data_IF_109662947452
#
_entry.id   IF_109662947452
#
_cell.length_a   1.000
_cell.length_b   1.000
_cell.length_c   1.000
_cell.angle_alpha   90.00
_cell.angle_beta   90.00
_cell.angle_gamma   90.00
#
_symmetry.space_group_name_H-M   'P 1'
#
loop_
_entity.id
_entity.type
_entity.pdbx_description
1 polymer ?
#
# COMPACT_ATOMS: atom_id res chain seq x y z
N UNK A 1 6.57 -22.85 -23.00
CA UNK A 1 7.16 -22.91 -23.75
C UNK A 1 8.42 -23.02 -23.41
N UNK A 2 9.66 -23.16 -24.17
CA UNK A 2 11.46 -22.66 -23.36
C UNK A 2 11.58 -21.27 -23.99
N UNK A 3 12.16 -20.69 -22.95
CA UNK A 3 12.76 -19.30 -23.45
C UNK A 3 14.44 -19.15 -23.33
N UNK A 4 14.89 -18.97 -23.55
CA UNK A 4 16.26 -18.70 -24.07
C UNK A 4 16.90 -17.41 -24.41
N UNK A 5 17.94 -16.71 -22.76
CA UNK A 5 18.25 -15.22 -22.71
C UNK A 5 19.66 -15.48 -22.11
N UNK A 6 19.69 -13.94 -21.99
CA UNK A 6 20.78 -13.35 -21.28
C UNK A 6 20.72 -13.01 -19.83
N UNK A 7 20.11 -13.09 -18.64
CA UNK A 7 20.15 -12.67 -17.92
C UNK A 7 21.31 -11.73 -17.11
N UNK A 8 21.75 -10.66 -16.69
CA UNK A 8 22.53 -10.15 -15.80
C UNK A 8 24.24 -10.96 -16.22
N UNK A 9 24.46 -11.15 -17.53
CA UNK A 9 25.18 -11.61 -17.84
C UNK A 9 25.53 -13.12 -17.86
N UNK A 10 24.12 -14.24 -17.42
CA UNK A 10 24.51 -14.95 -17.57
C UNK A 10 23.77 -15.68 -18.57
N UNK A 11 23.65 -16.81 -19.16
CA UNK A 11 22.32 -17.34 -20.14
C UNK A 11 22.38 -18.45 -18.79
N UNK A 12 20.63 -18.11 -19.60
CA UNK A 12 19.22 -18.80 -18.88
C UNK A 12 18.59 -19.54 -19.82
N UNK A 13 18.35 -20.74 -19.40
CA UNK A 13 16.94 -21.38 -20.42
C UNK A 13 15.89 -21.97 -19.49
N UNK A 14 14.86 -21.37 -19.71
CA UNK A 14 13.72 -21.63 -18.57
C UNK A 14 12.59 -22.15 -19.09
N UNK A 15 11.44 -22.78 -18.71
CA UNK A 15 9.93 -22.68 -19.09
C UNK A 15 8.90 -21.73 -18.70
N UNK A 16 8.41 -21.04 -19.67
CA UNK A 16 7.54 -19.92 -19.36
C UNK A 16 6.24 -20.49 -19.70
N UNK A 17 4.87 -20.16 -18.91
CA UNK A 17 3.59 -20.22 -19.47
C UNK A 17 3.38 -19.41 -20.97
N UNK A 18 2.55 -19.79 -21.80
CA UNK A 18 2.68 -18.82 -23.16
C UNK A 18 2.02 -17.25 -22.56
N UNK A 19 1.00 -16.98 -21.83
CA UNK A 19 0.91 -15.83 -20.77
C UNK A 19 1.38 -14.92 -20.07
N UNK A 20 2.68 -15.69 -19.71
CA UNK A 20 3.29 -15.56 -18.54
C UNK A 20 4.19 -14.09 -18.69
N UNK A 21 4.40 -13.06 -18.34
CA UNK A 21 5.32 -12.00 -18.30
C UNK A 21 6.58 -12.27 -18.15
N UNK A 22 7.32 -11.27 -18.67
CA UNK A 22 8.53 -11.57 -18.71
C UNK A 22 8.93 -10.73 -16.62
N UNK A 23 8.11 -9.92 -16.34
CA UNK A 23 8.65 -9.83 -14.98
C UNK A 23 8.32 -11.23 -14.10
N UNK A 24 7.43 -11.91 -13.91
CA UNK A 24 6.91 -13.46 -13.70
C UNK A 24 8.41 -14.04 -13.90
N UNK A 25 8.82 -14.19 -15.05
CA UNK A 25 10.08 -14.85 -15.40
C UNK A 25 10.96 -14.78 -15.27
N UNK A 26 11.41 -13.50 -14.65
CA UNK A 26 12.56 -12.86 -13.73
C UNK A 26 12.24 -13.52 -12.52
N UNK A 27 11.11 -12.89 -11.90
CA UNK A 27 11.29 -13.47 -10.29
C UNK A 27 11.19 -15.00 -10.28
N UNK A 28 10.94 -15.28 -10.72
CA UNK A 28 11.08 -17.21 -10.41
C UNK A 28 11.97 -17.73 -10.79
N UNK A 29 13.14 -16.37 -11.87
CA UNK A 29 14.46 -16.98 -11.48
C UNK A 29 15.27 -15.83 -10.74
N UNK A 30 14.91 -15.47 -9.70
CA UNK A 30 15.22 -14.97 -8.22
C UNK A 30 15.47 -13.20 -8.53
N UNK A 31 15.12 -12.53 -9.74
CA UNK A 31 15.19 -11.42 -9.54
C UNK A 31 14.43 -10.59 -9.25
N UNK A 32 14.18 -10.81 -7.92
CA UNK A 32 13.09 -9.89 -6.91
C UNK A 32 13.01 -8.52 -6.95
N UNK A 33 14.17 -7.80 -7.44
CA UNK A 33 14.34 -6.58 -7.74
C UNK A 33 12.85 -5.50 -8.51
N UNK A 34 12.96 -7.19 -9.05
CA UNK A 34 11.95 -6.10 -10.68
C UNK A 34 10.45 -6.29 -9.57
N UNK A 35 10.25 -4.93 -8.76
CA UNK A 35 8.80 -4.80 -8.48
C UNK A 35 7.52 -4.67 -9.01
N UNK A 36 6.33 -5.01 -8.37
CA UNK A 36 5.87 -4.87 -9.19
C UNK A 36 4.27 -3.88 -8.52
N UNK A 37 4.08 -2.10 -8.31
CA UNK A 37 3.83 -1.27 -7.80
C UNK A 37 2.84 -0.87 -8.68
N UNK A 38 1.61 -1.33 -9.53
CA UNK A 38 0.74 -1.20 -10.14
C UNK A 38 -0.18 -2.15 -10.74
N UNK A 39 0.10 -3.06 -10.22
CA UNK A 39 -0.71 -4.41 -10.24
C UNK A 39 -1.02 -4.85 -11.88
N UNK A 40 0.40 -4.85 -12.34
CA UNK A 40 0.53 -4.86 -13.87
C UNK A 40 0.57 -3.51 -14.66
N UNK A 41 -0.41 -2.58 -14.50
CA UNK A 41 -1.28 -1.34 -15.28
C UNK A 41 -0.12 -0.69 -16.42
N UNK A 42 1.56 -0.60 -15.48
CA UNK A 42 2.10 -0.29 -16.43
C UNK A 42 3.01 1.18 -16.24
N UNK A 43 2.03 2.11 -15.16
CA UNK A 43 2.35 3.36 -15.24
C UNK A 43 3.47 3.92 -13.82
N UNK A 44 4.16 2.95 -12.85
CA UNK A 44 5.03 3.20 -11.92
C UNK A 44 6.38 2.65 -12.63
N UNK A 45 6.55 1.93 -13.15
CA UNK A 45 7.67 1.80 -13.80
C UNK A 45 9.07 0.72 -12.94
N UNK A 46 8.10 0.14 -11.85
CA UNK A 46 9.10 -0.21 -11.04
C UNK A 46 9.35 -1.65 -11.06
N UNK A 47 9.10 -2.09 -12.68
CA UNK A 47 9.34 -3.44 -13.08
C UNK A 47 10.11 -3.27 -14.51
N UNK A 48 11.31 -2.42 -14.62
CA UNK A 48 12.38 -1.58 -15.29
C UNK A 48 13.38 -2.55 -15.60
N UNK A 49 13.10 -3.07 -16.62
CA UNK A 49 14.32 -3.57 -16.73
C UNK A 49 15.53 -2.69 -17.83
N UNK A 50 16.62 -3.48 -18.63
CA UNK A 50 17.02 -3.00 -19.62
C UNK A 50 16.97 -4.20 -20.40
N UNK A 51 16.63 -4.24 -21.28
CA UNK A 51 16.41 -5.33 -22.84
C UNK A 51 17.37 -5.00 -24.16
N UNK A 52 18.41 -5.20 -24.51
CA UNK A 52 19.04 -5.09 -25.75
C UNK A 52 19.62 -3.41 -25.50
N UNK A 53 20.09 -3.18 -24.06
CA UNK A 53 20.34 -1.51 -23.84
C UNK A 53 18.72 -1.00 -23.93
N UNK A 54 17.80 -1.45 -24.05
CA UNK A 54 16.72 -0.27 -23.60
C UNK A 54 15.82 -0.46 -22.36
N UNK A 55 15.64 0.30 -21.95
CA UNK A 55 14.87 0.59 -20.73
C UNK A 55 13.34 -0.14 -21.01
N UNK A 56 12.92 -0.90 -20.72
CA UNK A 56 11.46 -1.59 -20.79
C UNK A 56 10.52 -1.53 -19.32
N UNK A 57 9.34 -1.92 -19.37
CA UNK A 57 8.53 -2.36 -18.03
C UNK A 57 8.22 -3.63 -18.54
N UNK A 58 8.81 -4.97 -17.85
CA UNK A 58 9.20 -5.93 -17.91
C UNK A 58 7.43 -6.85 -17.80
N UNK A 59 6.68 -6.20 -16.57
CA UNK A 59 5.26 -6.22 -16.81
C UNK A 59 4.23 -6.63 -18.33
N UNK A 60 4.71 -5.68 -18.84
CA UNK A 60 4.17 -5.39 -20.15
C UNK A 60 4.50 -6.39 -21.28
N UNK A 61 5.66 -6.78 -20.94
CA UNK A 61 6.12 -7.52 -21.97
C UNK A 61 5.78 -9.20 -21.74
N UNK A 62 5.42 -10.16 -22.99
CA UNK A 62 5.59 -11.68 -22.44
C UNK A 62 6.85 -11.98 -22.20
N UNK A 63 6.91 -13.11 -21.75
CA UNK A 63 8.26 -13.67 -21.41
C UNK A 63 8.78 -14.66 -22.32
N UNK A 64 7.94 -14.71 -23.57
CA UNK A 64 7.91 -15.31 -25.06
C UNK A 64 9.34 -13.77 -25.74
N UNK A 65 8.72 -12.65 -25.37
CA UNK A 65 10.13 -11.83 -26.20
C UNK A 65 10.76 -11.36 -26.03
N UNK A 66 11.75 -12.13 -24.46
CA UNK A 66 13.11 -12.05 -24.23
C UNK A 66 14.00 -13.67 -24.74
N UNK A 67 13.18 -14.34 -25.56
CA UNK A 67 13.99 -15.53 -26.37
C UNK A 67 15.15 -14.38 -27.37
N UNK A 68 16.44 -14.60 -26.96
CA UNK A 68 17.95 -14.23 -27.76
C UNK A 68 18.16 -12.91 -27.32
N UNK A 69 17.36 -12.31 -26.40
CA UNK A 69 17.68 -11.38 -25.50
C UNK A 69 18.84 -11.14 -24.80
N UNK A 70 19.55 -9.80 -24.67
CA UNK A 70 20.17 -9.47 -23.03
C UNK A 70 19.57 -8.85 -22.32
N UNK A 71 19.42 -9.01 -21.26
CA UNK A 71 18.52 -8.53 -19.78
C UNK A 71 19.64 -7.95 -18.62
N UNK A 72 18.96 -7.02 -18.77
CA UNK A 72 19.99 -6.08 -17.41
C UNK A 72 18.76 -6.32 -16.30
N UNK A 73 18.87 -6.58 -14.63
CA UNK A 73 17.95 -6.07 -13.84
C UNK A 73 18.61 -5.16 -12.53
N UNK A 74 17.71 -4.47 -11.83
CA UNK A 74 18.12 -3.77 -10.96
C UNK A 74 19.42 -4.99 -9.70
N UNK A 75 18.87 -6.04 -10.30
CA UNK A 75 19.70 -6.49 -8.82
C UNK A 75 21.37 -7.00 -9.66
N UNK A 76 22.10 -6.47 -10.98
CA UNK A 76 23.07 -6.56 -11.29
C UNK A 76 23.81 -5.59 -10.47
N UNK A 77 23.60 -4.67 -10.30
CA UNK A 77 24.07 -3.23 -9.86
C UNK A 77 24.97 -3.69 -8.47
N UNK A 78 24.51 -4.89 -8.06
CA UNK A 78 25.50 -4.99 -6.64
C UNK A 78 26.07 -6.13 -6.87
N UNK A 79 27.32 -5.97 -6.70
CA UNK A 79 28.37 -7.21 -6.55
C UNK A 79 28.26 -7.72 -5.47
N UNK A 80 27.87 -8.81 -5.22
CA UNK A 80 27.82 -9.75 -4.08
C UNK A 80 27.17 -8.04 -2.57
N UNK A 81 28.32 -8.02 -1.92
CA UNK A 81 28.19 -6.63 -0.74
C UNK A 81 28.80 -5.61 -1.37
N UNK A 82 28.92 -5.33 -1.90
CA UNK A 82 29.75 -3.93 -3.19
C UNK A 82 28.24 -3.57 -3.41
N UNK A 83 27.85 -2.21 -3.51
CA UNK A 83 27.31 -1.69 -4.08
C UNK A 83 27.51 -0.84 -5.10
N UNK A 84 27.01 -0.72 -6.33
CA UNK A 84 27.45 0.41 -7.40
C UNK A 84 27.55 2.06 -6.69
N UNK A 85 28.37 2.54 -7.62
CA UNK A 85 28.72 4.02 -7.43
C UNK A 85 27.05 4.71 -7.06
N UNK A 86 26.19 4.63 -8.57
CA UNK A 86 24.86 5.61 -8.01
C UNK A 86 24.52 4.95 -6.76
N UNK A 87 24.48 3.46 -6.14
CA UNK A 87 23.45 3.01 -4.96
C UNK A 87 24.17 3.60 -4.05
N UNK A 88 25.23 3.65 -3.83
CA UNK A 88 26.17 4.53 -2.38
C UNK A 88 25.83 6.29 -2.77
N UNK A 89 25.83 6.76 -4.13
CA UNK A 89 24.90 7.89 -3.81
C UNK A 89 23.68 8.40 -3.70
N UNK A 90 23.19 6.96 -4.24
CA UNK A 90 21.40 7.65 -3.78
C UNK A 90 21.02 7.71 -1.73
N UNK A 91 21.93 6.24 -1.28
CA UNK A 91 22.00 6.60 0.25
C UNK A 91 22.44 7.63 0.71
N UNK A 92 23.48 8.12 0.07
CA UNK A 92 24.40 9.43 0.63
C UNK A 92 23.62 11.00 0.60
N UNK A 93 22.58 10.87 -1.13
CA UNK A 93 21.99 11.79 -1.09
C UNK A 93 20.62 11.97 -0.10
N UNK A 94 19.95 11.16 0.74
CA UNK A 94 19.20 10.83 1.33
C UNK A 94 17.90 10.50 0.83
N UNK A 95 18.07 9.51 -0.59
CA UNK A 95 16.70 9.62 -1.33
C UNK A 95 16.43 8.21 -0.83
N UNK A 96 17.24 6.91 -0.25
CA UNK A 96 16.51 5.89 0.35
C UNK A 96 15.74 5.44 1.49
N UNK A 97 14.80 6.12 1.40
CA UNK A 97 13.18 6.25 2.50
C UNK A 97 12.74 4.94 2.61
N UNK A 98 11.29 4.35 1.61
CA UNK A 98 10.31 3.82 2.04
C UNK A 98 11.23 2.67 0.77
N UNK A 99 11.55 2.98 -0.54
CA UNK A 99 12.98 2.92 -1.32
C UNK A 99 12.59 1.42 -2.16
N UNK A 100 10.64 1.13 -2.30
CA UNK A 100 10.59 0.14 -3.22
C UNK A 100 10.97 0.16 -4.26
N UNK A 101 10.91 1.52 -5.31
CA UNK A 101 11.41 1.97 -6.42
C UNK A 101 12.74 2.35 -6.52
N UNK A 102 13.36 1.99 -5.64
CA UNK A 102 14.98 2.84 -5.59
C UNK A 102 16.00 1.91 -6.28
N UNK A 103 15.72 0.30 -6.10
CA UNK A 103 16.45 -0.14 -7.39
C UNK A 103 16.75 -0.04 -8.82
N UNK A 104 14.87 -0.11 -9.45
CA UNK A 104 14.83 0.54 -10.51
C UNK A 104 15.35 1.96 -11.36
N UNK A 105 15.16 2.72 -10.53
CA UNK A 105 15.99 4.17 -10.60
C UNK A 105 17.35 4.32 -10.45
N UNK A 106 17.75 3.21 -9.42
CA UNK A 106 19.40 3.39 -9.67
C UNK A 106 19.82 2.16 -10.60
N UNK A 107 18.57 1.50 -11.66
CA UNK A 107 19.31 1.04 -12.99
C UNK A 107 19.39 1.69 -13.91
N UNK A 108 17.94 3.12 -13.92
CA UNK A 108 17.92 4.11 -15.09
C UNK A 108 18.86 5.21 -14.97
N UNK A 109 19.61 5.16 -13.79
CA UNK A 109 19.90 6.12 -13.79
C UNK A 109 21.84 5.49 -13.67
N UNK A 110 22.18 4.27 -13.82
CA UNK A 110 23.09 3.41 -14.25
C UNK A 110 23.43 3.69 -15.85
N UNK A 111 22.22 3.29 -16.86
CA UNK A 111 22.00 3.14 -17.63
C UNK A 111 22.19 4.85 -18.24
N UNK A 112 21.48 6.05 -17.59
CA UNK A 112 22.01 7.59 -18.21
C UNK A 112 23.49 7.46 -18.01
N UNK A 113 24.03 7.41 -16.82
CA UNK A 113 25.09 7.82 -16.76
C UNK A 113 26.28 6.92 -17.93
N UNK A 114 25.90 5.78 -18.35
CA UNK A 114 26.81 4.89 -19.36
C UNK A 114 26.57 5.33 -20.65
N UNK A 115 25.20 6.11 -21.07
CA UNK A 115 25.17 6.72 -22.10
C UNK A 115 25.15 8.17 -22.21
N UNK A 116 25.41 8.67 -21.53
CA UNK A 116 25.66 10.02 -21.07
C UNK A 116 26.73 10.13 -19.88
N UNK A 117 27.44 10.63 -19.93
CA UNK A 117 28.65 10.44 -18.48
C UNK A 117 28.59 11.57 -18.04
N UNK A 118 28.12 13.15 -18.22
CA UNK A 118 27.78 14.34 -17.73
C UNK A 118 26.38 14.35 -17.53
N UNK A 119 25.28 14.22 -17.77
CA UNK A 119 24.39 14.32 -17.83
C UNK A 119 23.60 15.75 -17.07
N UNK A 120 22.80 16.87 -18.18
CA UNK A 120 22.23 17.62 -17.84
C UNK A 120 20.88 17.26 -16.42
N UNK A 121 20.07 18.32 -16.19
CA UNK A 121 19.40 18.47 -15.07
C UNK A 121 17.88 17.98 -15.95
N UNK A 122 18.06 17.96 -17.06
CA UNK A 122 16.97 17.61 -18.07
C UNK A 122 17.16 16.26 -18.24
N UNK A 123 18.12 15.97 -18.74
CA UNK A 123 18.41 14.28 -19.36
C UNK A 123 18.51 13.40 -17.73
N UNK A 124 18.25 14.24 -16.75
CA UNK A 124 17.97 13.19 -14.94
C UNK A 124 16.39 13.22 -15.21
N UNK A 125 15.88 14.62 -15.71
CA UNK A 125 14.29 14.36 -15.46
C UNK A 125 13.46 13.33 -16.71
N UNK A 126 14.19 13.30 -17.61
CA UNK A 126 13.77 12.74 -18.71
C UNK A 126 13.36 10.96 -18.39
N UNK A 127 14.81 10.87 -18.22
CA UNK A 127 14.92 8.63 -17.38
C UNK A 127 14.12 9.14 -16.49
N UNK A 128 13.96 9.73 -15.44
CA UNK A 128 13.14 9.16 -14.39
C UNK A 128 12.05 9.83 -14.41
N UNK A 129 11.00 10.32 -15.79
CA UNK A 129 9.66 10.08 -16.04
C UNK A 129 9.06 9.47 -16.30
N UNK A 130 9.46 8.11 -16.41
CA UNK A 130 9.13 6.65 -16.76
C UNK A 130 9.29 6.03 -15.19
N UNK A 131 9.09 6.53 -13.89
CA UNK A 131 9.13 6.16 -12.99
C UNK A 131 8.46 6.78 -11.57
N UNK A 132 7.72 6.41 -11.17
CA UNK A 132 6.60 7.25 -10.15
C UNK A 132 7.40 6.50 -8.81
N UNK A 133 7.72 7.93 -8.33
CA UNK A 133 8.07 7.85 -6.67
C UNK A 133 7.32 8.48 -5.80
N UNK A 134 6.85 7.95 -4.48
CA UNK A 134 6.47 8.80 -3.41
C UNK A 134 6.83 9.86 -2.63
N UNK A 135 7.80 9.06 -2.44
CA UNK A 135 8.98 9.42 -0.94
C UNK A 135 9.81 10.68 -0.88
N UNK A 136 10.61 10.93 -1.88
CA UNK A 136 11.49 11.89 -2.09
C UNK A 136 11.67 13.15 -3.00
N UNK A 137 10.47 13.70 -3.62
CA UNK A 137 10.07 14.47 -4.36
C UNK A 137 10.91 14.64 -5.30
N UNK A 138 11.88 13.86 -5.71
CA UNK A 138 12.87 14.02 -7.54
C UNK A 138 14.10 14.63 -6.69
N UNK A 139 13.80 15.76 -6.18
CA UNK A 139 14.63 16.68 -6.08
C UNK A 139 16.17 16.26 -5.75
N UNK A 140 16.39 14.92 -4.83
CA UNK A 140 17.52 14.53 -4.37
C UNK A 140 18.27 13.64 -5.36
N UNK A 141 17.62 13.03 -6.10
CA UNK A 141 18.11 12.55 -8.07
C UNK A 141 19.48 13.70 -8.24
N UNK A 142 18.54 14.63 -8.46
CA UNK A 142 19.62 15.71 -9.59
C UNK A 142 21.40 15.22 -8.04
N UNK A 143 20.84 15.56 -7.30
CA UNK A 143 22.37 15.26 -6.02
C UNK A 143 22.93 13.86 -6.29
N UNK A 144 22.05 13.04 -6.01
CA UNK A 144 22.85 11.43 -6.39
C UNK A 144 23.46 11.59 -7.28
N UNK A 145 23.01 12.15 -8.67
CA UNK A 145 23.89 11.81 -10.05
C UNK A 145 24.87 12.88 -9.81
N UNK A 146 25.09 13.63 -9.02
CA UNK A 146 26.22 14.81 -9.05
C UNK A 146 27.64 13.77 -8.45
N UNK A 147 26.96 13.50 -7.44
CA UNK A 147 27.65 12.59 -6.52
C UNK A 147 28.39 11.49 -7.13
N UNK A 148 27.90 10.79 -7.86
CA UNK A 148 28.08 9.47 -8.81
C UNK A 148 28.98 10.11 -9.75
N UNK A 149 29.02 10.65 -10.41
CA UNK A 149 29.99 11.84 -11.45
C UNK A 149 31.03 12.18 -11.00
N UNK A 150 31.27 13.14 -9.21
CA UNK A 150 32.15 13.14 -8.92
C UNK A 150 33.21 11.84 -8.00
N UNK A 151 32.42 10.81 -7.50
CA UNK A 151 32.92 9.78 -7.20
C UNK A 151 33.56 8.93 -8.46
N UNK A 152 33.14 8.37 -9.41
CA UNK A 152 33.85 8.16 -11.06
C UNK A 152 34.65 8.94 -11.19
N UNK A 153 34.57 10.41 -10.93
CA UNK A 153 36.03 11.15 -11.99
C UNK A 153 36.80 11.18 -11.05
N UNK A 154 37.14 10.97 -9.80
CA UNK A 154 37.83 11.51 -8.76
C UNK A 154 38.01 10.85 -7.76
N UNK A 155 37.01 9.82 -7.64
CA UNK A 155 37.36 8.51 -6.75
C UNK A 155 36.85 9.47 -5.24
N UNK A 156 36.35 10.72 -5.04
CA UNK A 156 35.37 10.95 -3.71
C UNK A 156 34.65 12.37 -4.16
N UNK A 157 33.38 12.36 -3.06
CA UNK A 157 32.83 14.13 -3.72
C UNK A 157 33.20 14.26 -2.81
N UNK A 158 32.94 15.82 -3.15
CA UNK A 158 33.25 17.26 -2.25
C UNK A 158 31.61 18.09 -2.45
N UNK A 159 30.90 17.74 -2.70
CA UNK A 159 29.49 18.16 -2.66
C UNK A 159 29.10 18.20 -1.60
N UNK A 160 28.37 18.95 -0.87
CA UNK A 160 27.96 19.00 0.55
C UNK A 160 26.62 18.58 0.21
N UNK A 161 26.63 17.54 0.80
CA UNK A 161 25.10 16.36 0.89
C UNK A 161 24.30 17.46 1.88
N UNK A 162 24.38 17.68 3.12
CA UNK A 162 23.31 18.27 4.26
C UNK A 162 24.02 18.80 4.95
N UNK A 163 23.41 20.32 5.07
CA UNK A 163 24.02 20.58 6.76
C UNK A 163 24.36 19.76 7.91
N UNK A 164 25.37 20.06 8.48
CA UNK A 164 25.15 19.68 10.00
C UNK A 164 24.89 20.30 10.75
N UNK A 165 24.48 20.32 12.08
CA UNK A 165 23.99 21.11 13.27
C UNK A 165 24.65 20.20 14.52
N UNK A 166 24.76 20.82 15.90
CA UNK A 166 24.93 20.36 17.06
C UNK A 166 26.60 19.73 17.07
N UNK A 167 27.41 20.53 16.88
CA UNK A 167 28.98 19.97 17.04
C UNK A 167 29.46 19.33 17.96
N UNK A 168 28.55 19.89 19.00
CA UNK A 168 29.03 19.22 20.26
C UNK A 168 27.97 17.63 20.38
N UNK A 169 28.26 17.16 19.65
CA UNK A 169 27.25 15.96 19.12
C UNK A 169 28.00 15.02 17.81
N UNK A 170 27.76 14.16 18.25
CA UNK A 170 28.32 12.80 17.20
C UNK A 170 27.43 11.88 16.28
N UNK A 171 26.19 12.22 16.53
CA UNK A 171 25.18 11.68 16.03
C UNK A 171 23.60 12.41 15.92
N UNK A 172 23.57 13.13 16.84
CA UNK A 172 21.96 13.75 16.48
C UNK A 172 22.61 14.98 15.72
N UNK A 173 21.47 15.48 14.95
CA UNK A 173 22.01 16.53 14.17
C UNK A 173 23.41 15.98 12.67
N UNK A 174 23.95 15.16 12.39
CA UNK A 174 24.50 14.94 11.58
C UNK A 174 23.97 14.26 10.31
N UNK A 175 24.75 14.03 9.49
CA UNK A 175 24.33 13.48 7.82
C UNK A 175 24.73 11.98 8.18
N UNK A 176 23.93 11.15 8.49
CA UNK A 176 24.23 9.58 8.27
C UNK A 176 23.56 8.64 7.50
N UNK A 177 24.00 7.70 6.63
CA UNK A 177 23.55 6.74 5.80
C UNK A 177 22.04 6.02 6.73
N UNK A 178 20.86 6.15 6.33
CA UNK A 178 20.15 5.16 7.02
C UNK A 178 20.33 3.40 6.64
N UNK A 179 19.97 3.36 7.97
CA UNK A 179 20.97 2.21 8.82
C UNK A 179 20.42 0.75 7.47
N UNK A 180 19.28 0.71 6.89
CA UNK A 180 18.76 -0.14 6.44
C UNK A 180 19.22 0.18 4.92
N UNK A 181 19.49 1.21 4.52
CA UNK A 181 19.23 2.04 3.18
C UNK A 181 20.47 1.19 2.00
N UNK A 182 21.26 0.62 2.43
CA UNK A 182 21.80 -0.38 1.88
C UNK A 182 21.08 -1.44 1.45
N UNK A 183 20.43 -2.64 2.18
CA UNK A 183 19.57 -2.90 1.80
C UNK A 183 18.30 -2.62 0.62
N UNK A 184 17.98 -2.02 1.25
CA UNK A 184 16.70 -1.46 0.24
C UNK A 184 17.34 -0.68 -1.10
N UNK A 185 18.42 -0.09 -1.68
CA UNK A 185 18.56 0.43 -2.97
C UNK A 185 18.87 -0.67 -3.68
N UNK A 186 19.59 -1.64 -2.78
CA UNK A 186 20.35 -2.76 -3.65
C UNK A 186 18.90 -3.97 -4.17
N UNK A 187 18.06 -3.51 -3.50
CA UNK A 187 16.90 -4.86 -4.10
C UNK A 187 17.07 -5.75 -3.42
N UNK A 188 17.55 -5.80 -2.37
CA UNK A 188 17.66 -7.34 -1.21
C UNK A 188 16.09 -7.18 -0.45
N UNK A 189 15.81 -8.92 -0.55
CA UNK A 189 14.86 -8.88 0.65
C UNK A 189 14.40 -8.02 1.47
N UNK A 190 13.38 -7.01 1.32
CA UNK A 190 13.03 -5.95 2.25
C UNK A 190 11.33 -5.92 2.91
N UNK A 191 10.60 -6.14 1.86
CA UNK A 191 9.48 -6.32 1.45
C UNK A 191 8.14 -7.15 2.03
N UNK A 192 7.45 -7.20 2.65
CA UNK A 192 6.18 -8.43 2.31
C UNK A 192 6.26 -9.27 1.59
N UNK A 193 6.14 -8.68 0.10
CA UNK A 193 6.53 -9.87 -0.82
C UNK A 193 7.65 -10.51 -0.80
N UNK A 194 8.98 -10.12 -0.51
CA UNK A 194 10.13 -11.13 -0.38
C UNK A 194 9.64 -12.08 0.19
N UNK A 195 9.36 -11.92 1.38
CA UNK A 195 9.11 -13.03 2.37
C UNK A 195 8.39 -13.99 2.32
N UNK A 196 7.77 -14.10 1.10
CA UNK A 196 6.57 -15.41 0.59
C UNK A 196 7.90 -16.57 -0.04
N UNK A 197 7.88 -17.44 0.95
CA UNK A 197 8.42 -18.37 0.72
C UNK A 197 7.42 -19.43 -0.09
N UNK A 198 8.41 -20.29 -0.65
CA UNK A 198 7.96 -21.39 -1.75
C UNK A 198 7.06 -22.48 -0.96
N UNK A 199 5.69 -22.28 -1.60
CA UNK A 199 4.68 -23.54 -1.33
C UNK A 199 3.66 -23.04 -0.45
N UNK A 200 4.11 -21.37 0.13
CA UNK A 200 2.47 -20.50 0.56
C UNK A 200 1.63 -20.50 -0.02
N UNK A 201 0.67 -20.85 0.81
CA UNK A 201 -0.59 -20.70 0.20
C UNK A 201 -0.93 -19.48 0.14
N UNK A 202 -1.93 -19.19 -1.36
CA UNK A 202 -2.25 -17.70 -1.80
C UNK A 202 -3.78 -17.26 -0.56
N UNK A 203 -3.94 -16.35 -0.37
CA UNK A 203 -5.17 -15.62 0.22
C UNK A 203 -5.67 -14.84 -0.68
N UNK A 204 -6.47 -15.06 -1.17
CA UNK A 204 -7.91 -13.77 -2.01
C UNK A 204 -8.86 -13.55 -1.28
N UNK A 205 -9.27 -12.18 -1.21
CA UNK A 205 -10.44 -11.45 -0.80
C UNK A 205 -11.44 -11.61 -1.95
N UNK A 206 -12.68 -11.98 -1.72
CA UNK A 206 -14.04 -12.10 -2.13
C UNK A 206 -14.16 -10.64 -1.37
N UNK A 207 -14.51 -9.62 -2.15
CA UNK A 207 -15.06 -7.99 -1.47
C UNK A 207 -16.42 -7.69 -2.11
N UNK A 208 -17.51 -7.09 -1.51
CA UNK A 208 -18.59 -6.67 -2.17
C UNK A 208 -18.49 -5.77 -3.05
N UNK A 209 -19.41 -5.43 -4.05
CA UNK A 209 -19.44 -4.33 -4.91
C UNK A 209 -20.74 -3.95 -4.44
N UNK A 210 -20.88 -3.75 -3.60
CA UNK A 210 -22.04 -2.79 -2.92
C UNK A 210 -21.21 -1.54 -2.21
N UNK A 211 -21.80 -0.53 -1.91
CA UNK A 211 -21.63 0.62 -1.18
C UNK A 211 -22.14 -0.09 0.22
N UNK A 212 -23.68 -0.01 0.37
CA UNK A 212 -24.61 -0.25 1.62
C UNK A 212 -25.45 -1.72 1.66
N UNK A 213 -25.17 -2.93 2.05
CA UNK A 213 -26.15 -3.54 1.54
C UNK A 213 -26.24 -4.66 2.98
N UNK A 214 -27.33 -5.76 3.15
CA UNK A 214 -26.98 -6.73 3.80
C UNK A 214 -26.62 -8.17 3.07
N UNK A 215 -25.42 -9.18 3.28
CA UNK A 215 -25.79 -10.37 2.92
C UNK A 215 -26.38 -10.92 3.64
N UNK A 216 -26.80 -11.75 2.40
CA UNK A 216 -28.10 -12.68 2.58
C UNK A 216 -27.74 -14.17 3.39
N UNK A 217 -27.25 -14.56 2.09
CA UNK A 217 -26.42 -16.07 1.97
C UNK A 217 -24.94 -15.87 1.32
N UNK A 218 -24.20 -16.84 1.47
CA UNK A 218 -22.86 -17.25 0.65
C UNK A 218 -23.29 -18.43 0.74
N UNK A 219 -23.03 -18.96 -0.76
CA UNK A 219 -23.01 -20.43 -1.32
C UNK A 219 -21.33 -20.83 -1.70
N UNK A 220 -20.68 -21.80 -1.47
CA UNK A 220 -18.92 -21.73 -1.48
C UNK A 220 -19.12 -23.20 -1.78
N UNK A 221 -19.91 -23.99 -1.86
CA UNK A 221 -20.21 -25.62 -2.05
C UNK A 221 -19.55 -25.99 -3.43
N UNK A 222 -19.18 -25.14 -4.07
CA UNK A 222 -18.56 -25.58 -5.66
C UNK A 222 -17.79 -24.82 -5.06
N UNK A 223 -16.99 -24.12 -4.38
CA UNK A 223 -15.30 -23.28 -4.44
C UNK A 223 -14.89 -24.32 -3.71
N UNK A 224 -15.58 -24.41 -2.51
CA UNK A 224 -14.48 -25.83 -1.77
C UNK A 224 -14.40 -27.02 -2.09
N UNK A 225 -14.79 -27.57 -3.37
CA UNK A 225 -14.58 -28.73 -3.93
C UNK A 225 -13.86 -28.57 -4.84
N UNK A 226 -12.61 -26.94 -5.41
CA UNK A 226 -11.82 -26.92 -6.51
C UNK A 226 -10.68 -27.33 -5.95
N UNK A 227 -10.31 -27.79 -7.04
CA UNK A 227 -8.46 -28.59 -6.79
C UNK A 227 -7.74 -27.39 -6.42
N UNK A 228 -7.09 -27.67 -4.87
CA UNK A 228 -6.12 -26.68 -4.38
C UNK A 228 -6.77 -25.85 -3.43
N UNK A 229 -7.92 -25.72 -3.17
CA UNK A 229 -8.98 -24.95 -2.51
C UNK A 229 -8.63 -25.76 -0.98
N UNK A 230 -7.73 -24.70 0.15
CA UNK A 230 -7.97 -25.47 1.27
C UNK A 230 -8.78 -24.56 2.52
N UNK A 231 -9.44 -23.71 2.15
CA UNK A 231 -10.37 -23.19 2.62
C UNK A 231 -11.15 -21.86 2.52
N UNK A 232 -12.28 -21.93 2.84
CA UNK A 232 -12.67 -20.43 2.68
C UNK A 232 -13.81 -20.18 4.12
N UNK A 233 -13.30 -18.70 4.25
CA UNK A 233 -13.84 -18.16 5.48
C UNK A 233 -14.72 -16.97 4.74
N UNK A 234 -16.08 -17.30 6.15
CA UNK A 234 -16.73 -16.07 5.79
C UNK A 234 -17.22 -16.02 7.07
N UNK A 235 -18.34 -14.94 7.18
CA UNK A 235 -19.15 -14.89 8.30
C UNK A 235 -19.81 -15.80 8.84
N UNK A 236 -19.95 -17.03 8.47
CA UNK A 236 -20.46 -18.46 8.87
C UNK A 236 -19.51 -19.27 9.53
N UNK A 237 -18.38 -18.94 9.92
CA UNK A 237 -17.34 -19.90 10.51
C UNK A 237 -16.11 -18.79 10.55
N UNK A 238 -16.24 -17.66 11.12
CA UNK A 238 -15.13 -16.98 11.26
C UNK A 238 -15.59 -16.62 12.84
N UNK A 239 -14.39 -16.56 13.81
CA UNK A 239 -15.22 -15.90 15.46
C UNK A 239 -15.72 -14.70 15.17
N UNK A 240 -16.92 -14.77 16.01
CA UNK A 240 -17.70 -13.69 16.83
C UNK A 240 -16.77 -12.70 17.64
N UNK A 241 -15.90 -11.68 17.27
CA UNK A 241 -15.50 -11.34 17.54
C UNK A 241 -15.55 -9.62 17.54
N UNK A 242 -16.16 -8.88 18.37
CA UNK A 242 -15.82 -7.22 17.22
C UNK A 242 -14.77 -7.19 17.75
N UNK A 243 -14.12 -5.88 17.01
CA UNK A 243 -12.83 -5.25 16.89
C UNK A 243 -13.23 -4.30 16.06
N UNK A 244 -11.87 -2.91 15.73
CA UNK A 244 -12.16 -1.83 15.66
C UNK A 244 -10.60 -1.99 14.75
N UNK A 245 -10.85 -1.02 13.64
CA UNK A 245 -9.90 -0.99 12.71
C UNK A 245 -8.93 0.61 12.36
N UNK A 246 -9.52 1.65 13.55
CA UNK A 246 -8.46 2.59 13.38
C UNK A 246 -7.26 2.91 14.30
N UNK A 247 -6.51 1.86 14.78
CA UNK A 247 -5.99 1.77 15.48
C UNK A 247 -4.98 1.95 15.92
N UNK A 248 -5.70 2.74 17.33
CA UNK A 248 -5.49 3.55 18.46
C UNK A 248 -4.90 3.18 19.28
N UNK A 249 -3.31 4.19 20.06
CA UNK A 249 -3.25 3.33 21.57
C UNK A 249 -4.33 3.30 22.87
N UNK A 250 -3.90 2.76 23.92
CA UNK A 250 -4.30 2.13 24.80
C UNK A 250 -4.24 3.76 25.66
N UNK A 251 -5.71 3.75 26.30
CA UNK A 251 -7.36 3.62 26.01
C UNK A 251 -7.56 3.49 24.47
N UNK A 252 -7.79 2.76 24.10
CA UNK A 252 -8.54 2.86 22.95
C UNK A 252 -9.80 3.46 22.60
N UNK A 253 -10.05 4.47 22.02
CA UNK A 253 -11.59 5.28 22.00
C UNK A 253 -12.11 4.38 21.43
N UNK A 254 -12.32 4.48 20.33
CA UNK A 254 -13.09 4.13 19.05
C UNK A 254 -13.50 2.86 19.16
N UNK A 255 -15.17 2.88 18.89
CA UNK A 255 -16.07 1.89 18.91
C UNK A 255 -15.63 0.67 18.57
N UNK A 256 -15.81 -0.47 18.91
CA UNK A 256 -15.69 -2.20 18.40
C UNK A 256 -17.04 -1.98 17.25
N UNK A 257 -17.39 -1.76 16.08
CA UNK A 257 -18.02 -2.15 15.34
C UNK A 257 -18.15 -2.69 14.46
N UNK A 258 -17.18 -3.94 14.69
CA UNK A 258 -17.00 -4.85 13.03
C UNK A 258 -16.47 -6.29 13.54
N UNK A 259 -16.61 -7.47 12.45
CA UNK A 259 -16.28 -8.37 13.08
C UNK A 259 -14.93 -8.40 11.32
N UNK A 260 -14.38 -9.94 11.61
CA UNK A 260 -13.72 -10.37 10.38
C UNK A 260 -14.72 -10.40 9.36
N UNK A 261 -15.44 -10.80 9.05
CA UNK A 261 -16.42 -10.55 8.16
C UNK A 261 -17.87 -10.61 8.87
N UNK A 262 -18.11 -9.18 8.55
CA UNK A 262 -19.69 -8.59 9.00
C UNK A 262 -20.91 -9.31 7.45
N UNK A 263 -21.76 -9.89 8.48
CA UNK A 263 -23.05 -9.53 7.37
C UNK A 263 -23.39 -8.45 6.82
N UNK A 264 -23.10 -7.20 7.41
CA UNK A 264 -23.85 -5.47 6.81
C UNK A 264 -22.26 -5.37 6.08
N UNK A 265 -22.18 -5.08 5.01
CA UNK A 265 -21.18 -4.64 3.99
C UNK A 265 -21.58 -3.08 3.97
N UNK A 266 -20.03 -2.01 4.13
CA UNK A 266 -20.73 -0.75 4.80
C UNK A 266 -19.86 0.29 3.22
N UNK A 267 -19.05 -0.26 2.16
CA UNK A 267 -18.62 0.20 1.41
C UNK A 267 -18.10 -1.13 0.61
N UNK A 268 -17.81 -0.20 -0.73
CA UNK A 268 -17.77 -1.10 -2.27
C UNK A 268 -16.36 -1.61 -1.79
N UNK A 269 -15.56 -2.70 -1.89
CA UNK A 269 -14.62 -3.53 -1.23
C UNK A 269 -14.67 -4.07 0.22
N UNK A 270 -15.45 -3.95 1.06
CA UNK A 270 -15.76 -4.28 2.05
C UNK A 270 -15.69 -6.13 1.87
N UNK A 271 -15.29 -7.03 3.15
CA UNK A 271 -14.76 -7.99 3.14
C UNK A 271 -16.30 -9.20 3.30
N UNK A 272 -16.60 -10.01 2.65
CA UNK A 272 -17.47 -11.31 2.43
C UNK A 272 -17.36 -12.28 2.41
N UNK A 273 -15.76 -12.88 2.01
CA UNK A 273 -14.86 -14.26 2.50
C UNK A 273 -13.80 -13.71 1.73
N UNK A 274 -12.73 -14.62 2.50
CA UNK A 274 -11.74 -15.37 2.07
C UNK A 274 -11.45 -16.35 1.90
N UNK A 275 -10.30 -16.63 0.73
CA UNK A 275 -10.18 -17.94 -0.28
C UNK A 275 -8.82 -18.22 0.10
N UNK A 276 -8.62 -19.39 0.81
CA UNK A 276 -7.35 -19.73 0.56
C UNK A 276 -7.14 -20.98 -0.15
N UNK A 277 -6.07 -21.16 -1.09
CA UNK A 277 -5.51 -22.11 -2.02
C UNK A 277 -4.33 -22.36 -2.36
N UNK A 278 -3.49 -23.41 -2.58
CA UNK A 278 -2.16 -23.73 -2.55
C UNK A 278 -1.28 -22.46 -4.22
N UNK A 279 -2.33 -22.26 -4.78
CA UNK A 279 -1.99 -20.66 -5.47
C UNK A 279 -3.04 -19.60 -5.73
N UNK A 280 -2.77 -18.90 -6.23
CA UNK A 280 -3.17 -17.06 -6.16
C UNK A 280 -4.17 -17.43 -7.26
N UNK A 281 -4.06 -18.08 -8.42
CA UNK A 281 -5.27 -18.34 -9.85
C UNK A 281 -5.89 -19.75 -9.24
N UNK A 282 -5.99 -20.47 -8.09
CA UNK A 282 -6.45 -21.30 -7.84
C UNK A 282 -7.56 -20.67 -6.78
N UNK A 283 -7.07 -19.62 -5.99
CA UNK A 283 -8.08 -18.67 -5.31
C UNK A 283 -8.70 -17.73 -5.92
N UNK A 284 -8.22 -17.48 -7.18
CA UNK A 284 -9.26 -16.54 -8.01
C UNK A 284 -10.31 -17.38 -8.83
N UNK A 285 -10.00 -18.84 -9.44
CA UNK A 285 -11.09 -19.27 -10.09
C UNK A 285 -11.52 -20.15 -8.87
N UNK A 286 -11.45 -20.22 -7.38
CA UNK A 286 -12.82 -20.51 -6.75
C UNK A 286 -13.21 -19.60 -6.17
N UNK A 287 -12.72 -18.15 -5.87
CA UNK A 287 -14.13 -16.74 -6.12
C UNK A 287 -14.93 -17.00 -6.84
N UNK A 288 -14.17 -17.22 -8.13
CA UNK A 288 -15.41 -16.94 -9.10
C UNK A 288 -16.73 -17.84 -9.28
N UNK A 289 -16.59 -18.68 -8.45
CA UNK A 289 -17.16 -19.78 -8.08
C UNK A 289 -17.79 -19.57 -6.73
N UNK A 290 -17.97 -18.64 -5.82
CA UNK A 290 -18.82 -18.20 -5.03
C UNK A 290 -19.99 -17.15 -5.05
N UNK A 291 -21.40 -17.94 -4.96
CA UNK A 291 -22.56 -17.14 -5.20
C UNK A 291 -23.05 -16.54 -4.05
N UNK A 292 -23.21 -15.39 -3.94
CA UNK A 292 -23.26 -14.12 -2.63
C UNK A 292 -24.88 -13.76 -2.87
N UNK A 293 -25.43 -13.46 -1.95
CA UNK A 293 -26.93 -12.97 -1.99
C UNK A 293 -26.84 -11.21 -1.21
N UNK A 294 -27.22 -10.52 -1.66
CA UNK A 294 -27.29 -8.87 -1.12
C UNK A 294 -28.78 -8.71 -0.85
N UNK A 295 -29.26 -8.07 -0.14
CA UNK A 295 -30.38 -7.13 0.02
C UNK A 295 -29.44 -5.34 0.19
N UNK A 296 -29.46 -4.89 -0.84
CA UNK A 296 -29.27 -3.29 -1.17
C UNK A 296 -29.66 -2.74 -0.71
N UNK A 297 -29.45 -1.96 0.42
CA UNK A 297 -29.70 -0.85 0.97
C UNK A 297 -29.11 0.61 0.38
N UNK A 298 -29.65 1.57 1.00
CA UNK A 298 -29.15 3.05 0.38
C UNK A 298 -27.67 3.54 0.78
N UNK A 299 -27.04 3.99 -0.36
CA UNK A 299 -25.87 4.66 0.78
C UNK A 299 -25.76 5.81 1.08
N UNK A 300 -24.58 6.37 1.54
CA UNK A 300 -24.42 7.52 1.85
C UNK A 300 -23.43 8.07 1.98
N UNK A 301 -22.94 9.03 1.31
CA UNK A 301 -21.30 9.34 0.57
C UNK A 301 -21.07 10.10 1.10
N UNK A 302 -21.36 11.48 1.98
CA UNK A 302 -21.38 12.65 2.06
C UNK A 302 -21.68 12.69 3.87
N UNK A 303 -20.68 13.37 4.41
CA UNK A 303 -21.36 14.11 5.97
C UNK A 303 -22.83 14.76 6.14
N UNK A 304 -22.73 15.56 4.77
CA UNK A 304 -24.11 16.41 4.96
C UNK A 304 -25.08 14.79 4.78
N UNK A 305 -25.20 14.05 3.60
CA UNK A 305 -26.20 13.40 3.71
C UNK A 305 -26.26 12.28 4.70
N UNK A 306 -25.43 12.07 5.66
CA UNK A 306 -25.51 11.49 6.77
C UNK A 306 -25.75 12.37 7.95
N UNK A 307 -25.97 13.42 7.97
CA UNK A 307 -26.27 14.15 9.23
C UNK A 307 -27.86 14.52 8.41
N UNK A 308 -28.29 14.45 7.67
CA UNK A 308 -29.29 14.66 7.06
C UNK A 308 -30.86 14.08 7.86
N UNK A 309 -32.43 14.66 8.25
CA UNK A 309 -33.33 13.83 8.80
C UNK A 309 -33.28 12.89 7.64
N UNK A 310 -33.69 11.80 8.93
CA UNK A 310 -33.78 10.81 8.05
C UNK A 310 -33.28 9.66 7.05
N UNK A 311 -31.97 10.21 6.98
CA UNK A 311 -30.59 9.55 6.67
C UNK A 311 -30.45 8.17 6.86
N UNK A 312 -30.22 6.94 6.12
CA UNK A 312 -29.79 5.62 6.24
C UNK A 312 -28.59 5.58 7.09
N UNK A 313 -29.67 4.46 8.86
CA UNK A 313 -28.21 4.48 9.44
C UNK A 313 -27.49 3.76 9.38
N UNK A 314 -25.98 3.73 9.23
CA UNK A 314 -24.76 2.79 8.68
C UNK A 314 -24.26 1.77 9.77
N UNK A 315 -24.78 2.35 10.95
CA UNK A 315 -24.30 1.07 11.93
C UNK A 315 -25.51 1.10 13.27
N UNK A 316 -26.30 0.04 13.09
CA UNK A 316 -27.35 0.17 13.98
C UNK A 316 -27.98 -0.77 14.66
N UNK A 317 -26.25 -1.28 15.34
CA UNK A 317 -26.04 -3.32 16.19
C UNK A 317 -26.90 -1.71 17.59
N UNK A 318 -26.96 -2.86 18.25
CA UNK A 318 -27.18 -2.34 19.60
C UNK A 318 -25.82 -1.87 20.37
N UNK A 319 -26.02 -0.93 21.63
CA UNK A 319 -24.71 0.22 21.86
C UNK A 319 -24.58 -0.95 22.90
N UNK A 320 -23.14 -1.16 23.40
CA UNK A 320 -22.69 -1.60 24.71
C UNK A 320 -21.45 -0.69 25.34
N UNK A 321 -21.20 -0.41 26.15
CA UNK A 321 -20.00 -0.17 27.00
C UNK A 321 -19.61 -0.57 28.03
N UNK A 322 -17.67 -0.57 27.57
CA UNK A 322 -17.11 -1.23 28.62
C UNK A 322 -17.00 -0.91 30.02
N UNK A 323 -16.81 0.67 30.04
CA UNK A 323 -17.07 1.43 31.24
C UNK A 323 -18.15 2.35 30.82
N UNK A 324 -18.81 3.31 31.80
CA UNK A 324 -19.35 4.78 32.02
C UNK A 324 -20.90 4.66 31.08
N UNK A 325 -21.03 3.00 30.97
CA UNK A 325 -22.75 3.31 30.67
C UNK A 325 -24.05 4.53 30.54
N UNK A 326 -24.41 5.07 29.38
CA UNK A 326 -25.37 5.76 30.22
C UNK A 326 -26.49 5.29 30.55
N UNK A 327 -27.16 6.18 31.49
CA UNK A 327 -28.74 5.59 32.38
C UNK A 327 -29.51 4.98 30.97
N UNK A 328 -29.85 5.77 29.89
CA UNK A 328 -30.71 5.77 29.04
C UNK A 328 -30.20 4.41 28.02
N UNK A 329 -29.29 3.51 28.14
CA UNK A 329 -29.02 2.46 27.23
C UNK A 329 -29.85 1.69 27.07
N UNK A 330 -30.72 1.20 27.40
CA UNK A 330 -31.85 0.39 27.75
C UNK A 330 -32.79 0.81 26.11
N UNK A 331 -33.16 2.38 27.20
CA UNK A 331 -34.01 3.07 25.70
C UNK A 331 -33.45 2.99 24.56
N UNK A 332 -31.58 3.81 24.86
CA UNK A 332 -31.40 3.72 23.24
C UNK A 332 -31.30 2.90 22.26
N UNK A 333 -31.25 1.71 22.89
CA UNK A 333 -31.44 0.25 22.11
C UNK A 333 -32.37 -0.08 21.67
N UNK A 334 -33.81 0.57 21.95
CA UNK A 334 -34.83 0.32 21.15
C UNK A 334 -35.14 0.62 19.77
N UNK A 335 -35.42 -0.50 18.75
CA UNK A 335 -35.22 0.05 17.66
C UNK A 335 -34.06 -0.82 16.54
N UNK A 336 -33.05 -1.58 17.80
CA UNK A 336 -31.80 -2.24 16.65
C UNK A 336 -32.21 -2.65 15.54
N UNK A 337 -31.37 -3.06 14.81
CA UNK A 337 -31.41 -4.30 13.75
C UNK A 337 -30.71 -5.16 14.22
N UNK A 338 -31.50 -6.68 14.78
CA UNK A 338 -31.33 -7.66 15.19
C UNK A 338 -30.10 -8.41 14.08
N UNK A 339 -29.97 -8.01 13.38
CA UNK A 339 -28.58 -8.15 12.02
C UNK A 339 -27.23 -8.14 12.19
N UNK A 340 -27.35 -6.35 12.63
CA UNK A 340 -26.32 -5.85 13.10
C UNK A 340 -25.41 -6.45 14.03
N UNK A 341 -25.96 -7.08 15.02
CA UNK A 341 -25.33 -7.69 16.30
C UNK A 341 -24.97 -6.31 17.39
N UNK A 342 -23.61 -5.61 17.32
CA UNK A 342 -23.52 -4.70 18.50
C UNK A 342 -22.25 -3.78 18.22
N UNK A 343 -22.28 -2.59 18.83
CA UNK A 343 -21.24 -1.41 18.56
C UNK A 343 -20.82 -1.33 20.32
N UNK A 344 -19.38 -1.89 20.29
CA UNK A 344 -18.87 -1.91 21.68
C UNK A 344 -18.22 -0.26 21.86
N UNK A 345 -18.62 0.50 22.62
CA UNK A 345 -17.77 1.47 23.28
C UNK A 345 -16.59 1.40 24.23
N UNK A 346 -15.63 1.49 24.35
CA UNK A 346 -14.46 1.68 25.63
C UNK A 346 -15.07 2.11 26.62
N UNK A 347 -15.43 3.47 26.11
CA UNK A 347 -16.17 4.37 27.60
C UNK A 347 -16.87 5.54 26.45
N UNK A 348 -17.66 6.26 27.56
CA UNK A 348 -18.87 7.49 26.43
C UNK A 348 -17.60 8.45 25.69
N UNK A 349 -17.65 8.61 24.79
CA UNK A 349 -16.88 9.35 23.39
C UNK A 349 -18.29 10.14 22.67
N UNK A 350 -19.47 10.23 23.51
CA UNK A 350 -20.52 11.48 22.87
C UNK A 350 -20.78 11.23 21.35
N UNK A 351 -20.44 9.57 21.14
CA UNK A 351 -21.21 9.21 20.14
C UNK A 351 -22.71 8.82 20.25
N UNK A 352 -23.31 8.84 18.60
CA UNK A 352 -24.72 8.54 18.46
C UNK A 352 -24.85 8.10 17.36
N UNK A 353 -24.44 6.21 16.96
CA UNK A 353 -24.91 5.73 16.09
C UNK A 353 -26.11 5.51 15.29
N UNK A 354 -26.99 5.99 16.33
CA UNK A 354 -28.56 6.46 15.88
C UNK A 354 -28.60 7.41 14.50
N UNK A 355 -27.91 8.09 14.47
CA UNK A 355 -27.41 9.38 13.56
C UNK A 355 -26.21 9.65 12.89
N UNK A 356 -25.96 8.33 12.84
CA UNK A 356 -24.18 8.18 12.03
C UNK A 356 -23.12 8.93 12.88
N UNK A 357 -23.15 9.38 13.86
CA UNK A 357 -21.96 10.02 14.80
C UNK A 357 -21.28 8.82 15.13
N UNK A 358 -20.04 8.45 14.63
CA UNK A 358 -19.32 7.72 15.94
C UNK A 358 -18.64 8.09 17.31
N UNK A 359 -18.21 9.55 16.97
CA UNK A 359 -18.00 10.34 18.43
C UNK A 359 -18.15 11.58 18.05
N UNK A 360 -18.17 12.40 19.07
CA UNK A 360 -18.00 13.92 19.10
C UNK A 360 -17.09 14.21 20.75
N UNK A 361 -16.10 15.19 19.57
CA UNK A 361 -15.32 15.80 20.64
C UNK A 361 -15.78 18.02 20.95
N UNK A 362 -15.50 17.92 21.94
CA UNK A 362 -15.60 19.85 22.22
C UNK A 362 -14.25 20.10 22.98
N UNK A 363 -13.48 21.27 22.35
CA UNK A 363 -12.91 22.26 23.18
C UNK A 363 -12.88 23.38 23.11
N UNK A 364 -12.47 24.19 23.96
CA UNK A 364 -12.46 25.96 24.07
C UNK A 364 -11.54 26.04 25.03
N UNK A 365 -10.61 27.06 24.57
CA UNK A 365 -9.72 27.60 25.57
C UNK A 365 -10.08 29.00 25.93
N UNK A 366 -10.59 29.09 26.73
CA UNK A 366 -11.03 30.92 27.58
C UNK A 366 -12.57 30.43 27.49
N UNK A 367 -13.01 31.92 27.57
CA UNK A 367 -14.18 32.44 26.93
C UNK A 367 -14.73 32.85 25.77
N UNK A 368 -14.94 31.81 25.22
CA UNK A 368 -15.44 31.74 23.79
C UNK A 368 -15.85 33.29 23.02
N UNK A 369 -17.44 32.73 24.04
CA UNK A 369 -18.81 33.86 23.89
C UNK A 369 -18.40 35.29 24.05
N UNK A 370 -17.40 35.52 25.29
CA UNK A 370 -16.95 36.77 25.52
C UNK A 370 -15.81 37.06 24.51
N UNK A 371 -14.92 36.28 23.66
CA UNK A 371 -14.26 36.49 22.61
C UNK A 371 -14.68 37.51 21.64
N UNK A 372 -15.84 36.42 21.04
CA UNK A 372 -16.40 37.03 19.68
C UNK A 372 -17.45 38.22 19.98
N UNK A 373 -17.64 38.62 21.63
CA UNK A 373 -18.64 39.94 21.72
C UNK A 373 -17.08 41.18 21.90
N UNK A 374 -16.14 40.62 22.17
CA UNK A 374 -15.09 41.68 22.49
C UNK A 374 -13.97 42.21 21.22
N UNK A 375 -14.67 41.01 19.94
CA UNK A 375 -13.31 41.06 18.64
C UNK A 375 -13.50 42.29 17.78
N UNK A 376 -12.55 43.06 17.78
CA UNK A 376 -12.75 44.44 17.06
C UNK A 376 -13.13 43.58 15.68
N UNK A 377 -12.64 42.61 15.14
CA UNK A 377 -13.24 41.72 14.04
C UNK A 377 -13.30 40.45 13.85
N UNK A 378 -14.29 39.89 13.37
CA UNK A 378 -15.20 38.82 12.90
C UNK A 378 -14.64 38.06 11.86
N UNK A 379 -14.32 36.94 11.58
CA UNK A 379 -13.76 36.31 9.99
C UNK A 379 -14.28 35.02 10.09
N UNK A 380 -15.38 34.99 9.49
CA UNK A 380 -15.90 33.49 8.86
C UNK A 380 -15.50 32.87 7.69
N UNK A 381 -15.39 31.81 7.30
CA UNK A 381 -15.21 31.02 6.46
C UNK A 381 -15.18 29.28 6.47
N UNK A 382 -16.00 28.85 5.48
CA UNK A 382 -15.99 27.21 5.31
C UNK A 382 -15.07 26.90 4.18
N UNK A 383 -14.71 25.99 4.76
CA UNK A 383 -13.25 25.09 4.18
C UNK A 383 -13.77 23.85 3.98
N UNK A 384 -13.74 23.20 2.49
CA UNK A 384 -13.79 21.82 2.40
C UNK A 384 -12.51 20.92 1.97
N UNK A 385 -12.49 19.65 2.39
CA UNK A 385 -10.87 19.27 1.59
C UNK A 385 -11.23 17.75 0.93
N UNK A 386 -10.79 17.32 0.31
CA UNK A 386 -10.88 16.28 -0.71
C UNK A 386 -10.47 14.63 0.05
N UNK A 387 -10.87 13.74 0.04
CA UNK A 387 -10.13 12.56 0.10
C UNK A 387 -9.05 12.28 -0.49
N UNK A 388 -7.45 12.29 0.16
CA UNK A 388 -6.78 11.86 -0.51
C UNK A 388 -6.19 10.74 -0.26
N UNK A 389 -6.04 9.84 -1.33
CA UNK A 389 -5.28 8.69 -1.30
C UNK A 389 -3.72 8.52 -1.08
N UNK A 390 -3.54 7.81 -0.31
CA UNK A 390 -1.86 7.86 0.09
C UNK A 390 -0.99 7.66 -1.16
N UNK A 391 -1.46 6.63 -1.94
CA UNK A 391 -0.67 5.99 -3.09
C UNK A 391 0.80 5.57 -3.12
N UNK A 392 0.84 4.85 -2.31
CA UNK A 392 2.05 3.72 -1.79
C UNK A 392 2.53 3.14 -2.96
N UNK A 393 3.69 2.92 -3.29
CA UNK A 393 4.50 2.36 -4.37
C UNK A 393 4.42 0.67 -4.22
N UNK A 394 4.57 0.20 -2.57
CA UNK A 394 4.41 -1.12 -2.23
C UNK A 394 2.73 -1.41 -2.32
N UNK A 395 1.88 -2.08 -2.61
CA UNK A 395 0.52 -2.26 -2.50
C UNK A 395 0.65 -3.31 -1.31
N UNK A 396 -1.00 -3.14 -0.83
CA UNK A 396 -0.88 -4.29 -0.03
C UNK A 396 -1.52 -5.29 -0.99
N UNK A 397 -0.38 -6.16 -0.43
CA UNK A 397 -0.41 -8.05 -0.59
C UNK A 397 -1.38 -8.64 -0.06
#
# INVERSE_FOLDING_TARGET
MIVTCTVNGKPVRATADAGESLRGLLVALGHFAVRDSDDAEGFTGSDTVLMDDKPVYAGLLLAAQAEGTMIRTPDSLARGAELSIIQQAMIDAGIVQSAYNAPAAALLLTWLLEHNPQPTREDIKEVLSGIFIRDTGYEHYFLAVKLACEMRDHGSYTTPISPSFRDELTYVGKPKAKVDGRQLVAGWKSFVEDRVEPGACALVMLRSPHAHAYVTSIDVAEAEKMPGVVMIITADNCPDVYYMSAGQGNPEPSPYDRRLFNRKVRHVGDRVAAIVAETEEQALAAKAKIRVGYEVLKPVFTVEEAMAPGAPVVQNGAAEYLSGAPANLAEYNRGVDPREGKVVYCFPLHGDNRHNVAAAAHGAIGDVAKGFAEADAVIERTYQSSQIQCTPLEPHV
#
